data_IF_094945540086
#
_entry.id   IF_094945540086
#
_cell.length_a   1.000
_cell.length_b   1.000
_cell.length_c   1.000
_cell.angle_alpha   90.00
_cell.angle_beta   90.00
_cell.angle_gamma   90.00
#
_symmetry.space_group_name_H-M   'P 1'
#
loop_
_entity.id
_entity.type
_entity.pdbx_description
1 polymer ?
#
# COMPACT_ATOMS: atom_id res chain seq x y z
N UNK A 1 -1.21 -3.15 -15.92
CA UNK A 1 -1.82 -1.70 -15.59
C UNK A 1 -2.06 -1.50 -14.49
N UNK A 2 -1.94 -0.42 -13.64
CA UNK A 2 -2.17 -0.26 -12.34
C UNK A 2 -3.52 -0.96 -12.02
N UNK A 3 -4.55 -0.10 -12.84
CA UNK A 3 -5.78 0.19 -12.11
C UNK A 3 -6.47 -1.39 -11.79
N UNK A 4 -6.28 -2.03 -12.69
CA UNK A 4 -6.76 -3.51 -12.52
C UNK A 4 -6.14 -4.46 -11.38
N UNK A 5 -5.14 -4.02 -11.13
CA UNK A 5 -4.19 -4.63 -9.75
C UNK A 5 -4.73 -4.07 -8.10
N UNK A 6 -5.31 -2.99 -8.31
CA UNK A 6 -5.82 -2.46 -7.05
C UNK A 6 -6.94 -3.03 -6.74
N UNK A 7 -7.93 -2.87 -7.57
CA UNK A 7 -8.99 -3.56 -7.86
C UNK A 7 -9.08 -4.79 -7.18
N UNK A 8 -7.98 -5.84 -7.78
CA UNK A 8 -8.05 -7.10 -6.81
C UNK A 8 -7.39 -7.25 -5.52
N UNK A 9 -6.91 -6.49 -5.08
CA UNK A 9 -6.24 -5.61 -4.29
C UNK A 9 -7.49 -5.85 -3.10
N UNK A 10 -8.35 -4.88 -3.24
CA UNK A 10 -9.64 -4.81 -2.26
C UNK A 10 -10.53 -5.75 -2.20
N UNK A 11 -10.89 -6.64 -3.41
CA UNK A 11 -11.47 -7.90 -3.40
C UNK A 11 -10.78 -8.88 -2.65
N UNK A 12 -9.36 -9.35 -2.76
CA UNK A 12 -8.68 -9.89 -1.83
C UNK A 12 -8.61 -9.55 -0.55
N UNK A 13 -8.27 -8.45 0.07
CA UNK A 13 -8.73 -7.79 1.06
C UNK A 13 -10.12 -8.52 2.06
N UNK A 14 -10.93 -8.09 1.21
CA UNK A 14 -12.57 -8.57 1.69
C UNK A 14 -12.75 -9.56 2.27
N UNK A 15 -11.78 -10.70 1.09
CA UNK A 15 -12.20 -11.95 1.58
C UNK A 15 -11.33 -13.17 2.60
N UNK A 16 -10.51 -12.38 2.74
CA UNK A 16 -9.27 -12.47 3.74
C UNK A 16 -9.14 -12.05 4.91
N UNK A 17 -9.69 -10.79 5.22
CA UNK A 17 -9.93 -10.44 6.48
C UNK A 17 -11.17 -10.23 6.90
N UNK A 18 -11.50 -10.12 8.63
CA UNK A 18 -12.46 -9.79 8.92
C UNK A 18 -13.22 -8.74 9.08
N UNK A 19 -12.82 -7.42 8.11
CA UNK A 19 -13.24 -5.97 8.16
C UNK A 19 -14.49 -6.26 7.32
N UNK A 20 -15.54 -5.43 7.93
CA UNK A 20 -16.62 -5.33 7.62
C UNK A 20 -17.27 -4.43 6.33
N UNK A 21 -16.36 -2.92 6.35
CA UNK A 21 -16.66 -1.88 5.32
C UNK A 21 -15.14 -1.97 4.95
N UNK A 22 -14.88 -1.50 3.39
CA UNK A 22 -13.28 -1.26 2.88
C UNK A 22 -13.76 -0.10 1.73
N UNK A 23 -12.92 0.98 2.11
CA UNK A 23 -12.73 1.82 1.02
C UNK A 23 -11.82 2.11 0.00
N UNK A 24 -12.12 2.37 -0.83
CA UNK A 24 -10.94 2.48 -1.68
C UNK A 24 -10.72 3.95 -2.75
N UNK A 25 -9.37 4.85 -2.24
CA UNK A 25 -9.63 5.91 -3.09
C UNK A 25 -8.94 5.79 -4.67
N UNK A 26 -9.27 6.05 -5.39
CA UNK A 26 -8.79 6.44 -6.95
C UNK A 26 -8.70 8.04 -7.45
N UNK A 27 -7.62 8.48 -7.91
CA UNK A 27 -7.42 10.00 -8.55
C UNK A 27 -7.81 9.59 -9.85
N UNK A 28 -7.45 8.32 -10.86
CA UNK A 28 -7.81 8.47 -12.15
C UNK A 28 -9.35 8.35 -12.45
N UNK A 29 -10.46 8.99 -12.84
CA UNK A 29 -11.98 8.32 -13.14
C UNK A 29 -12.28 7.26 -14.05
N UNK A 30 -11.50 7.07 -14.82
CA UNK A 30 -11.33 6.03 -15.52
C UNK A 30 -11.44 4.17 -14.13
N UNK A 31 -10.21 4.52 -14.45
CA UNK A 31 -10.10 3.60 -13.11
C UNK A 31 -10.94 3.45 -12.18
N UNK A 32 -11.32 4.25 -11.61
CA UNK A 32 -12.09 4.26 -10.17
C UNK A 32 -14.01 3.29 -10.63
N UNK A 33 -13.79 3.91 -11.91
CA UNK A 33 -15.22 3.65 -12.36
C UNK A 33 -15.27 2.15 -13.01
N UNK A 34 -14.01 1.41 -13.32
CA UNK A 34 -13.70 0.13 -13.79
C UNK A 34 -13.53 -0.60 -12.23
N UNK A 35 -13.54 0.25 -10.97
CA UNK A 35 -13.23 -0.75 -9.87
C UNK A 35 -14.80 -0.37 -9.34
N UNK A 36 -15.64 0.11 -9.52
CA UNK A 36 -16.78 0.57 -8.91
C UNK A 36 -17.60 -0.77 -9.71
N UNK A 37 -17.45 -0.73 -11.42
CA UNK A 37 -18.08 -1.82 -11.95
C UNK A 37 -17.86 -3.34 -11.27
N UNK A 38 -16.44 -3.60 -11.77
CA UNK A 38 -15.82 -4.85 -10.62
C UNK A 38 -16.14 -4.98 -9.39
N UNK A 39 -16.58 -4.36 -8.45
CA UNK A 39 -17.28 -3.84 -7.10
C UNK A 39 -18.75 -5.09 -7.39
N UNK A 40 -19.49 -4.37 -8.21
CA UNK A 40 -21.07 -4.42 -8.76
C UNK A 40 -20.99 -6.15 -9.25
N UNK A 41 -19.88 -6.28 -10.41
CA UNK A 41 -20.11 -7.49 -10.63
C UNK A 41 -20.03 -8.71 -9.62
N UNK A 42 -19.29 -8.56 -9.01
CA UNK A 42 -18.86 -9.79 -7.93
C UNK A 42 -19.81 -9.54 -6.50
N UNK A 43 -20.83 -8.41 -6.70
CA UNK A 43 -21.96 -8.39 -5.58
C UNK A 43 -21.66 -8.08 -4.34
N UNK A 44 -19.95 -6.84 -4.42
CA UNK A 44 -19.82 -6.63 -3.37
C UNK A 44 -19.83 -5.19 -3.16
N UNK A 45 -20.79 -4.50 -3.49
CA UNK A 45 -21.18 -2.85 -3.33
C UNK A 45 -22.30 -2.75 -1.99
N UNK A 46 -22.21 -3.78 -1.19
CA UNK A 46 -22.73 -3.32 -0.07
C UNK A 46 -21.61 -3.43 1.11
N UNK A 47 -20.14 -3.32 0.63
CA UNK A 47 -18.90 -3.81 1.63
C UNK A 47 -17.67 -3.05 0.91
N UNK A 48 -17.66 -2.70 -0.32
CA UNK A 48 -16.73 -1.99 -1.14
C UNK A 48 -17.39 -0.79 -1.28
N UNK A 49 -16.54 0.04 -1.30
CA UNK A 49 -17.09 1.75 -1.61
C UNK A 49 -15.32 2.01 -2.68
N UNK A 50 -15.90 2.60 -4.25
CA UNK A 50 -14.69 2.89 -4.33
C UNK A 50 -15.24 5.12 -4.79
N UNK A 51 -13.97 5.72 -3.67
CA UNK A 51 -14.46 7.32 -4.21
C UNK A 51 -13.24 7.20 -5.21
N UNK A 52 -13.70 8.42 -6.07
CA UNK A 52 -12.49 9.25 -6.76
C UNK A 52 -11.81 10.66 -6.17
N UNK A 53 -10.91 10.70 -6.12
CA UNK A 53 -10.39 11.36 -5.51
C UNK A 53 -8.63 11.91 -5.19
N UNK A 54 -7.83 12.70 -4.95
CA UNK A 54 -6.89 12.57 -4.49
C UNK A 54 -6.41 12.42 -2.97
N UNK A 55 -5.40 11.45 -2.41
CA UNK A 55 -4.87 11.10 -1.26
C UNK A 55 -4.75 12.74 -0.40
N UNK A 56 -3.80 13.24 -1.10
CA UNK A 56 -3.81 15.04 -0.73
C UNK A 56 -4.96 15.75 0.01
N UNK A 57 -6.47 15.35 -0.21
CA UNK A 57 -7.17 15.56 0.42
C UNK A 57 -8.26 14.56 0.87
N UNK A 58 -7.52 13.27 1.24
CA UNK A 58 -8.45 12.85 2.17
C UNK A 58 -9.10 12.53 3.42
N UNK A 59 -8.20 13.66 4.07
CA UNK A 59 -8.78 14.25 5.41
C UNK A 59 -10.31 14.78 5.04
N UNK A 60 -10.53 16.00 3.90
CA UNK A 60 -11.62 16.65 3.54
C UNK A 60 -12.80 15.70 2.86
N UNK A 61 -12.14 15.12 2.40
CA UNK A 61 -13.05 13.55 1.54
C UNK A 61 -13.92 12.63 2.87
N UNK A 62 -13.26 12.01 3.82
CA UNK A 62 -13.36 11.38 5.23
C UNK A 62 -13.26 11.73 6.18
N UNK A 63 -13.15 13.10 6.62
CA UNK A 63 -13.19 13.46 7.76
C UNK A 63 -11.83 12.47 8.44
N UNK A 64 -11.50 13.62 9.84
CA UNK A 64 -10.40 13.13 10.15
C UNK A 64 -10.96 11.60 11.35
N UNK A 65 -10.07 10.58 11.84
CA UNK A 65 -10.19 9.80 12.36
C UNK A 65 -11.64 8.80 11.77
N UNK A 66 -11.18 8.69 10.56
CA UNK A 66 -12.54 7.87 10.22
C UNK A 66 -12.23 6.23 10.30
N UNK A 67 -10.96 5.93 10.13
CA UNK A 67 -10.04 4.92 9.33
C UNK A 67 -9.40 3.68 10.82
N UNK A 68 -9.57 2.39 10.48
CA UNK A 68 -9.21 1.78 11.82
C UNK A 68 -7.85 1.20 11.22
N UNK A 69 -8.19 1.06 9.41
CA UNK A 69 -6.86 0.59 8.96
C UNK A 69 -6.83 1.11 6.93
N UNK A 70 -5.35 1.54 7.12
CA UNK A 70 -5.27 1.73 5.91
C UNK A 70 -3.44 0.91 5.58
N UNK A 71 -4.07 0.97 4.00
CA UNK A 71 -3.23 0.06 3.28
C UNK A 71 -3.08 1.01 2.09
N UNK A 72 -1.78 0.97 1.73
CA UNK A 72 -0.95 1.62 0.36
C UNK A 72 0.00 0.97 -0.19
N UNK A 73 -0.36 1.16 -0.96
CA UNK A 73 0.98 0.39 -2.05
C UNK A 73 1.76 1.75 -2.93
N UNK A 74 2.09 3.04 -2.78
CA UNK A 74 2.97 4.39 -3.06
C UNK A 74 3.75 3.66 -4.44
N UNK A 75 3.76 4.59 -5.52
CA UNK A 75 4.49 4.40 -6.94
C UNK A 75 5.93 4.09 -6.31
N UNK A 76 7.19 3.76 -6.75
CA UNK A 76 8.29 3.44 -6.42
C UNK A 76 9.18 4.57 -6.52
N UNK A 77 8.61 5.05 -7.18
CA UNK A 77 10.37 5.40 -7.93
C UNK A 77 10.50 7.20 -7.54
N UNK A 78 12.00 7.45 -7.31
CA UNK A 78 12.45 8.47 -7.41
C UNK A 78 12.79 8.80 -8.51
N UNK A 79 12.72 9.95 -9.10
CA UNK A 79 12.76 10.90 -10.12
C UNK A 79 14.24 10.30 -11.11
N UNK A 80 14.41 9.74 -12.55
CA UNK A 80 15.08 9.85 -13.04
C UNK A 80 16.67 8.54 -13.33
N UNK A 81 16.43 7.88 -12.18
CA UNK A 81 17.64 6.72 -12.12
C UNK A 81 17.13 5.42 -12.83
N UNK A 82 17.76 4.63 -14.14
CA UNK A 82 17.11 3.32 -14.69
C UNK A 82 16.23 3.63 -15.36
N UNK A 83 15.45 4.30 -16.13
CA UNK A 83 14.45 4.45 -17.18
C UNK A 83 15.67 4.17 -18.35
N UNK A 84 14.74 3.17 -19.60
CA UNK A 84 15.13 3.49 -20.84
C UNK A 84 14.19 4.08 -21.48
N UNK A 85 13.30 3.79 -21.04
CA UNK A 85 11.87 4.25 -21.93
C UNK A 85 11.51 5.48 -21.58
N UNK A 86 11.19 6.76 -22.37
CA UNK A 86 10.84 8.37 -22.18
C UNK A 86 9.62 8.52 -21.64
N UNK A 87 8.81 7.57 -22.30
CA UNK A 87 6.97 7.65 -22.10
C UNK A 87 7.02 6.54 -20.81
N UNK A 88 7.15 5.65 -19.79
CA UNK A 88 7.22 5.56 -18.76
C UNK A 88 7.84 6.51 -17.59
N UNK A 89 9.55 7.09 -17.90
CA UNK A 89 9.95 8.14 -16.82
C UNK A 89 8.92 9.56 -17.03
N UNK A 90 7.98 9.80 -17.98
CA UNK A 90 6.86 10.55 -18.35
C UNK A 90 6.03 10.67 -17.03
N UNK A 91 5.60 9.01 -17.36
CA UNK A 91 4.14 8.88 -16.58
C UNK A 91 4.56 8.62 -15.22
N UNK A 92 5.53 7.91 -14.63
CA UNK A 92 6.43 8.28 -13.46
C UNK A 92 6.33 9.46 -12.57
N UNK A 93 7.22 10.36 -13.59
CA UNK A 93 7.05 11.53 -13.21
C UNK A 93 6.26 12.24 -13.05
N UNK A 94 4.76 12.13 -13.42
CA UNK A 94 3.28 12.81 -13.12
C UNK A 94 3.32 12.63 -12.20
N UNK A 95 3.30 10.53 -11.63
CA UNK A 95 2.60 10.20 -10.25
C UNK A 95 3.30 10.82 -9.19
N UNK A 96 4.80 11.28 -9.44
CA UNK A 96 5.64 12.16 -8.28
C UNK A 96 5.19 13.36 -8.23
N UNK A 97 5.19 13.87 -9.15
CA UNK A 97 4.14 15.30 -8.94
C UNK A 97 2.78 15.40 -8.03
N UNK A 98 2.07 14.42 -8.91
CA UNK A 98 0.90 14.05 -8.19
C UNK A 98 0.76 14.08 -6.53
N UNK A 99 1.39 13.26 -6.41
CA UNK A 99 1.67 12.56 -4.77
C UNK A 99 2.77 12.13 -4.18
N UNK A 100 3.38 12.44 -3.39
CA UNK A 100 4.78 12.38 -2.53
C UNK A 100 4.53 11.70 -1.14
N UNK A 101 5.26 11.02 -0.76
CA UNK A 101 5.71 10.08 0.05
C UNK A 101 5.00 10.70 1.86
N UNK A 102 5.40 11.95 1.32
CA UNK A 102 4.67 12.26 2.84
C UNK A 102 3.20 12.81 2.62
N UNK A 103 2.94 13.71 1.58
CA UNK A 103 1.34 13.36 1.49
C UNK A 103 0.57 12.15 1.83
N UNK A 104 1.00 11.07 1.63
CA UNK A 104 0.70 9.40 1.67
C UNK A 104 0.93 9.47 3.04
N UNK A 105 1.63 9.64 3.60
CA UNK A 105 1.77 9.24 5.41
C UNK A 105 1.30 10.38 6.17
N UNK A 106 1.04 11.75 5.59
CA UNK A 106 0.67 12.98 6.28
C UNK A 106 -1.17 13.13 6.23
N UNK A 107 -1.80 12.36 5.07
CA UNK A 107 -3.18 11.88 5.10
C UNK A 107 -3.51 10.92 5.68
N UNK A 108 -2.92 9.87 5.72
CA UNK A 108 -3.32 8.47 5.95
C UNK A 108 -3.60 8.60 7.73
N UNK A 109 -2.30 9.13 8.10
CA UNK A 109 -2.18 9.94 9.75
C UNK A 109 -3.27 10.50 10.36
N UNK A 110 -4.10 11.39 9.20
CA UNK A 110 -5.13 12.05 9.69
C UNK A 110 -6.34 11.40 9.33
N UNK A 111 -6.81 10.66 9.06
CA UNK A 111 -7.82 9.58 8.72
C UNK A 111 -7.61 8.41 9.69
N UNK A 112 -6.99 8.24 10.13
CA UNK A 112 -6.86 6.86 10.80
C UNK A 112 -6.78 7.52 12.22
N UNK A 113 -8.24 6.38 12.82
CA UNK A 113 -7.70 6.83 14.39
C UNK A 113 -7.14 6.35 15.13
N UNK A 114 -6.80 6.94 16.40
CA UNK A 114 -5.96 6.72 17.18
C UNK A 114 -5.83 5.25 17.99
N UNK A 115 -4.20 4.61 17.68
CA UNK A 115 -4.55 3.37 17.43
C UNK A 115 -4.85 2.49 16.83
N UNK A 116 -4.88 3.47 14.98
CA UNK A 116 -5.12 2.66 14.30
C UNK A 116 -3.88 2.06 13.08
N UNK A 117 -4.23 1.19 12.70
CA UNK A 117 -2.46 0.85 11.91
C UNK A 117 -2.64 1.19 10.59
N UNK A 118 -1.93 1.84 10.35
CA UNK A 118 -1.13 1.73 8.80
C UNK A 118 0.24 0.85 8.12
N UNK A 119 -0.54 0.27 6.84
CA UNK A 119 0.61 -0.67 6.16
C UNK A 119 0.86 -0.27 5.19
N UNK A 120 2.39 -0.37 4.52
CA UNK A 120 2.82 0.13 3.29
C UNK A 120 3.65 -0.98 2.82
N UNK A 121 3.40 -1.28 1.40
CA UNK A 121 4.89 -1.74 0.87
C UNK A 121 5.48 -0.87 -0.10
N UNK A 122 6.69 -1.10 -0.11
CA UNK A 122 7.84 -0.20 -0.72
C UNK A 122 9.47 -0.81 -1.29
N UNK A 123 9.75 -0.05 -1.36
CA UNK A 123 10.99 -0.77 -2.22
C UNK A 123 11.81 -0.32 -0.81
N UNK A 124 12.46 -1.16 -0.53
CA UNK A 124 13.93 -1.48 0.39
C UNK A 124 14.77 0.13 0.59
N UNK A 125 15.55 0.42 -0.64
CA UNK A 125 16.15 1.56 -0.16
C UNK A 125 15.52 3.01 -0.17
N UNK A 126 14.46 2.87 -0.21
CA UNK A 126 13.92 4.48 0.37
C UNK A 126 13.02 4.02 2.29
N UNK A 127 14.16 2.74 2.91
CA UNK A 127 13.36 2.57 4.26
C UNK A 127 13.60 3.65 5.11
N UNK A 128 14.85 4.35 5.49
CA UNK A 128 14.92 5.74 6.19
C UNK A 128 14.37 6.51 5.90
N UNK A 129 14.07 7.26 4.88
CA UNK A 129 13.12 7.95 4.45
C UNK A 129 11.19 7.70 5.13
N UNK A 130 11.05 6.21 4.90
CA UNK A 130 9.80 6.31 5.33
C UNK A 130 9.46 6.09 6.62
N UNK A 131 10.74 5.65 7.80
CA UNK A 131 10.85 5.22 8.87
C UNK A 131 10.59 6.80 9.31
N UNK A 132 11.44 7.69 9.20
CA UNK A 132 11.69 9.12 9.24
C UNK A 132 9.85 9.86 9.31
N UNK A 133 9.60 9.93 8.17
CA UNK A 133 7.99 10.20 7.83
C UNK A 133 7.15 9.82 8.52
N UNK A 134 7.09 8.27 8.33
CA UNK A 134 5.79 7.76 9.98
C UNK A 134 6.26 8.45 10.90
N UNK A 135 7.53 8.52 11.20
CA UNK A 135 7.86 9.14 12.99
C UNK A 135 7.15 10.65 12.84
N UNK A 136 7.58 11.19 11.83
CA UNK A 136 7.34 12.63 12.19
C UNK A 136 5.98 12.88 12.09
N UNK A 137 4.95 11.77 11.41
CA UNK A 137 3.72 12.26 11.22
C UNK A 137 3.22 11.12 11.88
N UNK A 138 3.34 10.87 13.37
CA UNK A 138 2.84 9.77 14.50
C UNK A 138 2.12 8.73 13.55
N UNK A 139 2.82 8.11 12.73
CA UNK A 139 2.54 6.75 12.85
C UNK A 139 3.79 6.35 13.18
N UNK A 140 3.90 5.87 14.37
CA UNK A 140 5.27 4.94 14.17
C UNK A 140 4.96 3.67 14.07
N UNK A 141 6.18 2.84 13.83
CA UNK A 141 6.85 1.81 12.92
C UNK A 141 6.42 1.09 13.92
N UNK A 142 5.85 -0.49 13.55
CA UNK A 142 5.85 -1.03 14.64
C UNK A 142 6.64 -2.46 14.21
N UNK A 143 6.41 -2.96 12.65
CA UNK A 143 6.73 -3.94 12.37
C UNK A 143 7.32 -4.14 11.06
N UNK A 144 8.00 -4.50 10.34
CA UNK A 144 8.60 -4.64 9.26
C UNK A 144 8.89 -5.95 8.75
N UNK A 145 9.34 -6.27 7.23
CA UNK A 145 9.48 -7.36 7.14
C UNK A 145 10.12 -7.12 5.82
N UNK A 146 11.06 -7.56 5.24
CA UNK A 146 11.82 -7.66 4.16
C UNK A 146 11.52 -8.60 2.82
N UNK A 147 11.28 -8.72 1.51
CA UNK A 147 10.78 -9.57 0.75
C UNK A 147 12.15 -10.19 -0.40
N UNK A 148 12.08 -10.74 -0.36
CA UNK A 148 13.51 -11.43 -0.91
C UNK A 148 12.67 -12.35 -2.48
N UNK A 149 13.43 -12.04 -3.39
CA UNK A 149 12.73 -13.01 -4.83
C UNK A 149 13.13 -14.31 -4.63
N UNK A 150 14.49 -14.42 -3.85
CA UNK A 150 14.91 -15.84 -3.58
C UNK A 150 16.52 -15.50 -2.43
N UNK A 151 16.21 -16.27 -1.83
CA UNK A 151 17.02 -16.30 -0.61
C UNK A 151 18.74 -15.76 -0.50
N UNK A 152 19.02 -16.40 -2.07
CA UNK A 152 20.32 -15.57 -2.50
C UNK A 152 20.59 -14.58 -3.04
N UNK A 153 19.51 -13.59 -2.91
CA UNK A 153 19.54 -12.22 -3.65
C UNK A 153 18.99 -11.01 -2.49
N UNK A 154 19.64 -9.85 -3.06
CA UNK A 154 18.77 -8.90 -2.26
C UNK A 154 17.38 -8.70 -2.06
N UNK A 155 16.62 -7.67 -1.06
CA UNK A 155 15.59 -7.74 -0.84
C UNK A 155 14.72 -6.91 -1.77
N UNK A 156 14.03 -7.01 -2.60
CA UNK A 156 13.44 -6.06 -3.67
C UNK A 156 11.80 -5.23 -3.42
N UNK A 157 11.32 -6.04 -1.63
CA UNK A 157 10.18 -5.00 -1.41
C UNK A 157 10.56 -5.36 0.38
N UNK A 158 9.92 -4.20 0.92
CA UNK A 158 9.38 -4.08 2.13
C UNK A 158 7.94 -3.66 2.98
N UNK A 159 7.47 -4.61 3.74
CA UNK A 159 6.22 -4.67 4.01
C UNK A 159 6.57 -3.85 5.82
N UNK A 160 5.78 -2.49 5.81
CA UNK A 160 6.00 -1.86 7.31
C UNK A 160 4.40 -1.52 7.46
N UNK A 161 4.65 -2.04 8.59
CA UNK A 161 3.17 -1.54 9.70
C UNK A 161 4.05 -0.50 10.67
N UNK A 162 2.79 0.79 10.95
CA UNK A 162 2.62 1.92 12.13
C UNK A 162 1.84 2.17 12.34
N UNK A 163 1.54 2.62 13.84
CA UNK A 163 0.27 2.91 14.61
C UNK A 163 0.14 4.30 14.48
N UNK A 164 -0.55 4.88 14.39
CA UNK A 164 -0.99 5.92 15.15
C UNK A 164 -1.18 6.58 16.28
N UNK A 165 -0.23 7.31 17.12
CA UNK A 165 0.02 7.61 18.14
C UNK A 165 0.83 6.27 18.85
N UNK A 166 1.44 5.65 18.46
CA UNK A 166 2.12 3.78 18.77
C UNK A 166 3.00 4.77 19.79
N UNK A 167 3.95 3.71 21.18
CA UNK A 167 4.72 3.93 21.60
C UNK A 167 5.89 3.62 20.89
N UNK A 168 7.14 3.86 21.23
CA UNK A 168 8.39 3.17 20.59
C UNK A 168 8.78 1.95 20.73
N UNK A 169 8.78 1.21 19.49
CA UNK A 169 9.24 -0.14 19.41
C UNK A 169 9.10 -0.81 18.30
N UNK A 170 10.04 -1.59 17.17
CA UNK A 170 9.77 -1.75 16.39
C UNK A 170 10.30 -3.30 16.09
N UNK A 171 9.45 -4.35 15.74
CA UNK A 171 9.96 -5.74 15.28
C UNK A 171 9.86 -5.93 14.20
N UNK A 172 11.51 -6.46 13.81
CA UNK A 172 12.02 -7.45 12.13
C UNK A 172 11.97 -8.60 12.23
N UNK A 173 10.93 -8.53 11.41
CA UNK A 173 10.47 -10.21 11.59
C UNK A 173 11.35 -10.67 10.31
N UNK A 174 11.46 -12.10 10.66
CA UNK A 174 11.99 -13.35 9.29
C UNK A 174 11.77 -12.89 8.20
N UNK A 175 13.66 -12.77 7.39
CA UNK A 175 12.56 -12.80 5.65
C UNK A 175 11.71 -13.45 5.07
N UNK A 176 10.60 -13.12 3.86
CA UNK A 176 9.83 -13.38 3.43
C UNK A 176 10.24 -14.25 1.97
N UNK A 177 10.78 -15.30 1.73
CA UNK A 177 11.14 -15.77 0.27
C UNK A 177 10.29 -15.88 -0.11
N UNK A 178 10.28 -15.82 -1.85
CA UNK A 178 9.45 -15.88 -2.63
C UNK A 178 9.58 -16.89 -3.42
N UNK A 179 10.18 -17.17 -3.99
CA UNK A 179 10.51 -18.64 -4.99
C UNK A 179 11.80 -19.07 -3.98
N UNK A 180 11.48 -21.08 -3.68
CA UNK A 180 12.75 -21.61 -3.58
C UNK A 180 13.30 -21.92 -4.86
N UNK A 181 12.81 -21.74 -6.49
CA UNK A 181 13.63 -22.01 -7.80
C UNK A 181 13.36 -21.18 -9.10
N UNK A 182 13.18 -21.62 -9.88
CA UNK A 182 12.66 -20.47 -10.93
C UNK A 182 10.93 -21.10 -10.87
N UNK A 183 9.81 -20.17 -11.13
CA UNK A 183 8.24 -20.43 -10.46
C UNK A 183 8.17 -21.21 -9.24
N UNK A 184 8.38 -21.99 -8.35
CA UNK A 184 8.23 -22.25 -7.73
C UNK A 184 8.56 -21.81 -6.25
N UNK A 185 6.90 -21.56 -5.95
CA UNK A 185 6.99 -20.73 -4.50
C UNK A 185 7.47 -21.53 -3.48
N UNK A 186 7.76 -20.84 -2.19
CA UNK A 186 8.06 -21.26 -0.91
C UNK A 186 6.46 -21.94 -0.31
N UNK A 187 7.02 -22.62 0.76
CA UNK A 187 5.52 -22.91 1.53
C UNK A 187 4.80 -22.13 2.09
N UNK A 188 5.87 -21.18 2.30
CA UNK A 188 5.28 -19.68 3.16
C UNK A 188 4.10 -18.79 2.21
N UNK A 189 4.55 -18.48 0.99
CA UNK A 189 3.66 -18.46 0.10
C UNK A 189 2.34 -18.82 -0.58
N UNK A 190 2.81 -20.09 -0.40
CA UNK A 190 1.32 -20.93 -0.60
C UNK A 190 0.55 -21.04 0.14
N UNK A 191 1.21 -20.52 1.90
CA UNK A 191 0.03 -20.60 2.57
C UNK A 191 -0.29 -19.23 2.97
N UNK A 192 0.42 -18.30 2.40
CA UNK A 192 -0.71 -16.72 2.32
C UNK A 192 -1.97 -16.62 1.40
N UNK A 193 -1.60 -17.64 0.32
CA UNK A 193 -2.44 -17.29 -0.85
C UNK A 193 -3.25 -18.39 -0.63
N UNK A 194 -3.44 -19.61 -0.33
CA UNK A 194 -3.59 -21.17 -0.23
C UNK A 194 -4.59 -21.28 -1.35
N UNK A 195 -3.10 -21.32 -2.12
CA UNK A 195 -2.45 -22.19 -3.29
C UNK A 195 -2.27 -23.53 -3.38
#
# INVERSE_FOLDING_TARGET
>A
SSAASDVYKRQLLEAKTPGEHFTGLEIQPDSADMARRSVALNGLTDKIDIVTGDIKDASKIFGASSFDIITTNPPYMIGQHGLTNPEEAKAIARHEILCNLTDIVRESARILKPGGHFFMVHRPFRLTEIICCMHEHRIEPKRMRLVYPYADREPNMVLIEGCRGGRSRMTVEKPLIVYKEPNVYTDEIYEIYDL
#
